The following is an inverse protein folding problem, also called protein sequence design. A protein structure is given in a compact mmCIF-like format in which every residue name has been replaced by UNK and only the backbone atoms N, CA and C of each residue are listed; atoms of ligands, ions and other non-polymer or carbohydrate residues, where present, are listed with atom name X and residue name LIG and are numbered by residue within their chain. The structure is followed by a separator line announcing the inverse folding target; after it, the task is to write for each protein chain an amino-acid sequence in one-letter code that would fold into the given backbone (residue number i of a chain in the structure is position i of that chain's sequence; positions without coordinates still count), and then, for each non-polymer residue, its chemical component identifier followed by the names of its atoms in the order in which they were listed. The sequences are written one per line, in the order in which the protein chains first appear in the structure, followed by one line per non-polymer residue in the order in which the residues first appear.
data_IF_268915020998
#
_entry.id   IF_268915020998
#
_cell.length_a   1.000
_cell.length_b   1.000
_cell.length_c   1.000
_cell.angle_alpha   90.00
_cell.angle_beta   90.00
_cell.angle_gamma   90.00
#
_symmetry.space_group_name_H-M   'P 1'
#
loop_
_entity.id
_entity.type
_entity.pdbx_description
1 polymer ?
#
# COMPACT_ATOMS: atom_id res chain seq x y z
N UNK A 1 -71.62 -67.62 -75.19
CA UNK A 1 -72.80 -67.24 -76.22
C UNK A 1 -73.44 -67.71 -76.97
N UNK A 2 -74.49 -67.40 -77.44
CA UNK A 2 -75.36 -68.19 -78.52
C UNK A 2 -74.52 -68.16 -79.79
N UNK A 3 -74.49 -69.67 -80.19
CA UNK A 3 -73.40 -69.73 -81.45
C UNK A 3 -74.49 -68.99 -82.76
N UNK A 4 -73.12 -68.33 -83.79
CA UNK A 4 -74.01 -67.95 -84.56
C UNK A 4 -74.24 -68.83 -85.61
N UNK A 5 -75.10 -68.51 -86.62
CA UNK A 5 -75.68 -69.11 -87.69
C UNK A 5 -74.95 -69.94 -88.52
N UNK A 6 -74.97 -70.72 -88.79
CA UNK A 6 -74.31 -72.01 -89.78
C UNK A 6 -73.78 -70.96 -90.92
N UNK A 7 -74.56 -70.19 -91.77
CA UNK A 7 -74.19 -69.12 -92.67
C UNK A 7 -73.26 -68.24 -92.62
N UNK A 8 -73.50 -67.75 -91.38
CA UNK A 8 -72.77 -66.68 -90.93
C UNK A 8 -71.27 -66.89 -90.58
N UNK A 9 -71.23 -68.31 -89.60
CA UNK A 9 -70.36 -68.88 -89.23
C UNK A 9 -69.00 -69.02 -90.83
N UNK A 10 -69.70 -69.96 -92.16
CA UNK A 10 -69.30 -69.81 -93.25
C UNK A 10 -68.77 -68.62 -93.81
N UNK A 11 -69.34 -67.82 -93.56
CA UNK A 11 -69.03 -66.51 -94.48
C UNK A 11 -67.98 -65.53 -93.66
N UNK A 12 -67.68 -65.83 -92.11
CA UNK A 12 -67.06 -65.43 -91.53
C UNK A 12 -65.41 -65.82 -91.41
N UNK A 13 -65.50 -67.60 -91.59
CA UNK A 13 -64.72 -68.11 -91.37
C UNK A 13 -63.82 -68.00 -93.06
N UNK A 14 -64.32 -67.87 -94.39
CA UNK A 14 -63.95 -67.70 -95.23
C UNK A 14 -63.08 -66.07 -95.58
N UNK A 15 -63.77 -65.42 -94.74
CA UNK A 15 -63.17 -64.22 -94.18
C UNK A 15 -61.73 -63.85 -93.70
N UNK A 16 -61.72 -65.02 -92.32
CA UNK A 16 -60.92 -65.21 -91.80
C UNK A 16 -59.64 -66.16 -92.36
N UNK A 17 -59.99 -66.88 -93.19
CA UNK A 17 -58.65 -67.36 -94.17
C UNK A 17 -58.45 -66.83 -94.96
N UNK A 18 -59.19 -66.25 -95.67
CA UNK A 18 -58.20 -64.82 -96.59
C UNK A 18 -57.54 -63.91 -95.82
N UNK A 19 -58.24 -63.65 -94.63
CA UNK A 19 -56.83 -62.37 -93.78
C UNK A 19 -55.74 -63.43 -93.27
N UNK A 20 -56.00 -64.80 -93.34
CA UNK A 20 -54.92 -65.50 -92.66
C UNK A 20 -53.58 -65.83 -93.70
N UNK A 21 -54.40 -66.00 -94.68
CA UNK A 21 -53.75 -66.08 -96.45
C UNK A 21 -52.65 -64.70 -96.56
N UNK A 22 -53.45 -63.79 -96.40
CA UNK A 22 -53.25 -62.40 -97.02
C UNK A 22 -51.69 -62.16 -95.94
N UNK A 23 -51.91 -62.30 -94.28
CA UNK A 23 -51.06 -62.49 -93.29
C UNK A 23 -49.74 -63.22 -93.30
N UNK A 24 -50.41 -64.36 -94.34
CA UNK A 24 -49.00 -65.27 -94.52
C UNK A 24 -48.22 -64.55 -95.55
N UNK A 25 -49.12 -64.12 -96.62
CA UNK A 25 -48.61 -63.66 -98.05
C UNK A 25 -47.67 -61.79 -97.32
N UNK A 26 -47.98 -61.55 -96.23
CA UNK A 26 -47.27 -60.59 -95.57
C UNK A 26 -46.00 -60.72 -94.93
N UNK A 27 -45.95 -62.27 -94.38
CA UNK A 27 -44.71 -62.53 -94.00
C UNK A 27 -43.95 -62.51 -94.59
N UNK A 28 -44.17 -63.31 -96.27
CA UNK A 28 -43.01 -63.11 -97.69
C UNK A 28 -42.78 -62.32 -98.29
N UNK A 29 -43.65 -60.80 -97.91
CA UNK A 29 -43.38 -59.63 -98.24
C UNK A 29 -42.38 -58.80 -97.39
N UNK A 30 -42.23 -58.90 -96.03
CA UNK A 30 -41.66 -58.67 -94.81
C UNK A 30 -40.35 -59.63 -93.91
N UNK A 31 -39.86 -60.56 -94.94
CA UNK A 31 -39.10 -61.39 -94.16
C UNK A 31 -37.75 -60.67 -93.35
N UNK A 32 -38.17 -60.77 -91.96
CA UNK A 32 -37.16 -60.14 -90.96
C UNK A 32 -35.96 -61.59 -91.08
N UNK A 33 -34.68 -61.04 -92.28
CA UNK A 33 -33.69 -61.67 -92.22
C UNK A 33 -32.57 -61.44 -91.57
N UNK A 34 -32.61 -62.20 -90.36
CA UNK A 34 -31.35 -62.37 -89.12
C UNK A 34 -30.82 -63.91 -88.90
N UNK A 35 -29.99 -64.32 -89.84
CA UNK A 35 -29.14 -65.57 -89.62
C UNK A 35 -27.80 -65.15 -89.24
N UNK A 36 -27.66 -65.59 -87.68
CA UNK A 36 -26.55 -66.22 -87.26
C UNK A 36 -24.85 -65.61 -87.96
N UNK A 37 -24.57 -65.24 -86.48
CA UNK A 37 -23.14 -64.87 -86.14
C UNK A 37 -22.53 -64.69 -84.58
N UNK A 38 -23.14 -65.71 -84.42
CA UNK A 38 -22.71 -66.15 -82.47
C UNK A 38 -21.33 -66.41 -82.18
N UNK A 39 -20.52 -66.98 -82.11
CA UNK A 39 -19.47 -67.52 -81.43
C UNK A 39 -18.23 -66.97 -81.49
N UNK A 40 -17.45 -67.63 -80.47
CA UNK A 40 -15.49 -67.19 -80.93
C UNK A 40 -14.97 -65.75 -80.73
N UNK A 41 -14.28 -65.55 -79.66
CA UNK A 41 -13.64 -66.26 -78.60
C UNK A 41 -13.46 -65.78 -77.25
N UNK A 42 -13.47 -66.46 -76.58
CA UNK A 42 -13.10 -66.28 -74.83
C UNK A 42 -11.42 -66.54 -74.89
N UNK A 43 -10.61 -66.01 -74.30
CA UNK A 43 -9.00 -66.74 -73.87
C UNK A 43 -8.93 -66.42 -72.57
N UNK A 44 -8.67 -67.31 -71.79
CA UNK A 44 -8.22 -66.92 -70.40
C UNK A 44 -6.62 -66.58 -70.50
N UNK A 45 -5.96 -66.06 -69.10
CA UNK A 45 -5.24 -65.94 -67.92
C UNK A 45 -4.32 -66.93 -68.46
N UNK A 46 -2.86 -66.85 -68.01
CA UNK A 46 -2.36 -66.21 -66.90
C UNK A 46 -0.94 -65.79 -67.27
N UNK A 47 0.09 -65.72 -66.30
CA UNK A 47 0.10 -65.88 -65.06
C UNK A 47 1.17 -64.81 -64.16
N UNK A 48 1.11 -64.92 -62.77
CA UNK A 48 1.85 -64.17 -61.95
C UNK A 48 3.29 -62.94 -62.30
N UNK A 49 3.29 -62.10 -61.36
CA UNK A 49 4.11 -61.69 -60.76
C UNK A 49 3.74 -61.15 -58.93
N UNK A 50 4.30 -61.76 -57.94
CA UNK A 50 4.08 -61.88 -56.45
C UNK A 50 5.83 -61.41 -55.96
N UNK A 51 6.30 -61.25 -55.41
CA UNK A 51 6.23 -59.99 -54.12
C UNK A 51 6.88 -59.41 -53.76
N UNK A 52 6.58 -58.27 -52.58
CA UNK A 52 7.37 -56.77 -52.57
C UNK A 52 6.94 -56.10 -51.32
N UNK A 53 6.91 -56.45 -49.70
CA UNK A 53 7.09 -55.67 -48.76
C UNK A 53 7.70 -54.50 -48.61
N UNK A 54 7.29 -53.38 -48.60
CA UNK A 54 7.70 -52.17 -47.48
C UNK A 54 6.69 -51.92 -46.71
N UNK A 55 6.97 -50.78 -45.17
CA UNK A 55 6.21 -50.14 -44.96
C UNK A 55 6.59 -49.61 -43.97
N UNK A 56 6.47 -47.83 -43.96
CA UNK A 56 7.00 -46.83 -43.04
C UNK A 56 6.83 -45.16 -43.28
N UNK A 57 5.88 -44.35 -42.53
CA UNK A 57 5.70 -43.28 -42.17
C UNK A 57 6.23 -41.98 -43.26
N UNK A 58 5.13 -41.26 -43.33
CA UNK A 58 4.64 -39.75 -42.78
C UNK A 58 5.67 -38.91 -42.12
N UNK A 59 6.09 -37.75 -42.50
CA UNK A 59 5.02 -37.04 -43.00
C UNK A 59 5.80 -35.84 -44.10
N UNK A 60 4.44 -34.64 -44.02
CA UNK A 60 4.99 -33.15 -44.60
C UNK A 60 5.26 -32.64 -45.67
N UNK A 61 4.41 -31.51 -45.79
CA UNK A 61 4.55 -30.43 -46.97
C UNK A 61 3.89 -30.60 -48.63
N UNK A 62 3.24 -29.63 -48.57
CA UNK A 62 2.91 -28.25 -48.74
C UNK A 62 1.69 -27.38 -49.08
N UNK A 63 0.99 -26.72 -49.19
CA UNK A 63 0.33 -25.56 -50.00
C UNK A 63 1.10 -24.98 -51.32
N UNK A 64 0.08 -24.93 -52.04
CA UNK A 64 -0.37 -22.93 -51.72
C UNK A 64 -1.73 -23.17 -52.54
N UNK A 65 -2.81 -22.48 -51.86
CA UNK A 65 -3.92 -21.82 -52.36
C UNK A 65 -3.63 -20.49 -52.05
N UNK A 66 -4.40 -19.22 -53.41
CA UNK A 66 -5.17 -18.49 -52.97
C UNK A 66 -5.28 -17.27 -54.23
N UNK A 67 -6.59 -16.41 -53.81
CA UNK A 67 -7.48 -15.77 -54.76
C UNK A 67 -7.17 -14.53 -54.21
N UNK A 68 -7.05 -12.84 -54.80
CA UNK A 68 -7.10 -11.84 -54.17
C UNK A 68 -7.85 -11.22 -53.47
N UNK A 69 -8.15 -10.00 -53.15
CA UNK A 69 -7.73 -9.08 -53.33
C UNK A 69 -7.89 -7.84 -51.83
N UNK A 70 -7.78 -6.24 -52.09
CA UNK A 70 -7.50 -5.29 -53.03
C UNK A 70 -6.39 -4.01 -52.28
N UNK A 71 -5.85 -3.32 -53.11
CA UNK A 71 -6.22 -1.48 -53.02
C UNK A 71 -5.11 -0.60 -52.91
N UNK A 72 -4.57 0.20 -53.42
CA UNK A 72 -4.24 1.56 -53.57
C UNK A 72 -2.93 2.10 -52.31
N UNK A 73 -1.53 3.04 -52.82
CA UNK A 73 -2.46 3.79 -53.60
C UNK A 73 -0.76 4.68 -54.50
N UNK A 74 -0.51 4.97 -55.50
CA UNK A 74 0.52 5.67 -55.98
C UNK A 74 1.75 5.44 -56.62
N UNK A 75 2.26 5.25 -57.46
CA UNK A 75 2.49 6.90 -58.82
C UNK A 75 2.66 6.68 -60.04
N UNK A 76 3.11 7.66 -61.09
CA UNK A 76 3.10 8.15 -62.27
C UNK A 76 4.07 7.96 -62.96
N UNK A 77 4.67 7.83 -64.36
CA UNK A 77 3.59 7.64 -65.48
C UNK A 77 4.58 6.95 -67.11
N UNK A 78 3.71 7.08 -68.30
CA UNK A 78 3.48 7.30 -69.44
C UNK A 78 2.89 7.06 -70.42
N UNK A 79 2.59 7.44 -71.00
CA UNK A 79 1.45 7.54 -72.63
C UNK A 79 2.69 7.44 -73.92
N UNK A 80 1.82 6.86 -75.15
CA UNK A 80 0.41 7.16 -75.50
C UNK A 80 0.10 5.86 -76.48
N UNK A 81 -0.62 6.07 -77.48
CA UNK A 81 -2.19 6.64 -78.09
C UNK A 81 -2.81 5.68 -78.48
N UNK A 82 -3.92 6.15 -79.59
CA UNK A 82 -4.59 5.49 -80.74
C UNK A 82 -5.65 4.53 -80.54
N UNK A 83 -6.76 4.85 -80.65
CA UNK A 83 -8.51 4.08 -81.46
C UNK A 83 -9.03 3.10 -81.40
N UNK A 84 -10.62 3.28 -81.07
CA UNK A 84 -11.27 2.10 -81.50
C UNK A 84 -11.58 2.01 -83.05
N UNK A 85 -11.62 0.91 -83.41
CA UNK A 85 -12.60 0.94 -84.92
C UNK A 85 -12.04 -0.63 -85.60
N UNK A 86 -13.63 -1.31 -86.32
CA UNK A 86 -13.11 -2.41 -87.12
C UNK A 86 -14.29 -3.30 -86.83
N UNK A 87 -15.10 -3.96 -88.17
CA UNK A 87 -16.78 -4.56 -88.17
C UNK A 87 -16.60 -5.34 -89.23
N UNK A 88 -16.57 -7.24 -89.23
CA UNK A 88 -16.97 -7.72 -90.26
C UNK A 88 -16.84 -9.04 -90.44
N UNK A 89 -17.58 -9.81 -90.22
CA UNK A 89 -17.48 -10.91 -91.69
C UNK A 89 -17.09 -12.76 -91.72
N UNK A 90 -17.98 -13.45 -91.13
CA UNK A 90 -18.13 -14.57 -91.96
C UNK A 90 -17.22 -15.38 -91.50
N UNK A 91 -17.95 -17.17 -91.36
CA UNK A 91 -18.83 -18.05 -92.12
C UNK A 91 -17.67 -18.81 -92.90
N UNK A 92 -17.76 -19.92 -92.48
CA UNK A 92 -17.22 -21.48 -93.25
C UNK A 92 -17.23 -22.48 -91.94
N UNK A 93 -17.43 -23.31 -91.98
CA UNK A 93 -18.11 -24.47 -93.11
C UNK A 93 -18.90 -25.87 -92.60
N UNK A 94 -19.62 -26.68 -93.39
CA UNK A 94 -20.05 -28.02 -93.43
C UNK A 94 -20.65 -28.40 -92.05
N UNK A 95 -21.87 -28.60 -91.79
CA UNK A 95 -22.63 -29.44 -92.49
C UNK A 95 -22.91 -31.26 -92.21
N UNK A 96 -24.36 -31.84 -92.28
CA UNK A 96 -24.28 -33.24 -91.90
C UNK A 96 -25.46 -34.24 -90.72
N UNK A 97 -26.33 -33.94 -90.58
CA UNK A 97 -27.38 -34.50 -91.59
C UNK A 97 -28.91 -34.30 -91.13
N UNK A 98 -29.57 -33.63 -91.79
CA UNK A 98 -31.36 -34.16 -91.49
C UNK A 98 -31.39 -35.57 -92.03
N UNK A 99 -31.78 -36.50 -91.83
CA UNK A 99 -32.19 -37.53 -92.55
C UNK A 99 -33.40 -37.30 -93.27
N UNK A 100 -33.88 -37.25 -94.94
CA UNK A 100 -34.49 -37.18 -95.77
C UNK A 100 -36.09 -37.95 -95.25
N UNK A 101 -37.12 -37.74 -96.29
CA UNK A 101 -38.03 -38.68 -96.25
C UNK A 101 -38.19 -40.56 -95.91
N UNK A 102 -38.99 -40.67 -95.94
CA UNK A 102 -39.55 -42.40 -95.56
C UNK A 102 -38.59 -43.31 -96.10
N UNK A 103 -38.95 -44.65 -95.79
CA UNK A 103 -38.20 -45.67 -96.67
C UNK A 103 -36.95 -46.28 -95.38
N UNK A 104 -36.91 -45.72 -94.51
CA UNK A 104 -36.26 -47.13 -93.59
C UNK A 104 -37.09 -47.14 -92.53
N UNK A 105 -37.72 -48.54 -91.79
CA UNK A 105 -38.06 -48.79 -91.27
C UNK A 105 -36.59 -49.56 -90.09
N UNK A 106 -37.07 -48.78 -88.76
CA UNK A 106 -36.10 -49.22 -87.84
C UNK A 106 -35.94 -51.01 -87.49
N UNK A 107 -34.85 -51.49 -87.34
CA UNK A 107 -34.97 -52.79 -86.82
C UNK A 107 -35.67 -53.10 -85.43
N UNK A 108 -36.15 -52.36 -84.36
CA UNK A 108 -37.01 -52.32 -83.82
C UNK A 108 -38.57 -52.33 -84.08
N UNK A 109 -38.77 -51.22 -85.24
CA UNK A 109 -40.02 -51.12 -85.70
C UNK A 109 -40.80 -52.30 -86.52
N UNK A 110 -39.40 -53.15 -87.36
CA UNK A 110 -39.54 -54.40 -87.90
C UNK A 110 -39.91 -55.74 -87.10
N UNK A 111 -39.26 -55.52 -86.30
CA UNK A 111 -39.51 -56.74 -85.12
C UNK A 111 -40.64 -56.36 -84.10
N UNK A 112 -41.28 -55.09 -84.43
CA UNK A 112 -42.53 -54.59 -83.50
C UNK A 112 -43.86 -55.40 -84.58
N UNK A 113 -43.58 -54.81 -85.68
CA UNK A 113 -44.13 -55.42 -86.88
C UNK A 113 -44.60 -56.57 -86.99
N UNK A 114 -43.26 -57.16 -86.78
CA UNK A 114 -43.32 -59.10 -87.16
C UNK A 114 -44.06 -59.69 -85.93
N UNK A 115 -43.55 -59.23 -84.17
CA UNK A 115 -44.58 -59.59 -83.72
C UNK A 115 -45.48 -59.19 -83.56
N UNK A 116 -46.57 -58.07 -83.79
CA UNK A 116 -47.83 -57.73 -83.87
C UNK A 116 -48.62 -58.58 -85.13
N UNK A 117 -47.74 -58.71 -86.17
CA UNK A 117 -48.17 -59.50 -87.45
C UNK A 117 -48.20 -61.06 -86.75
N UNK A 118 -47.45 -61.40 -85.99
CA UNK A 118 -47.46 -63.30 -85.10
C UNK A 118 -48.48 -62.90 -84.28
N UNK A 119 -48.89 -62.30 -83.52
CA UNK A 119 -49.63 -62.22 -82.47
C UNK A 119 -51.13 -61.69 -83.28
N UNK A 120 -51.64 -60.54 -84.35
CA UNK A 120 -52.61 -61.00 -84.69
C UNK A 120 -52.81 -62.39 -85.88
N UNK A 121 -51.86 -62.81 -85.88
CA UNK A 121 -51.79 -63.78 -86.91
C UNK A 121 -52.20 -65.61 -86.50
N UNK A 122 -51.94 -65.39 -85.45
CA UNK A 122 -52.28 -66.71 -84.09
C UNK A 122 -53.46 -66.17 -83.41
N UNK A 123 -53.87 -65.22 -82.74
CA UNK A 123 -55.50 -64.64 -82.33
C UNK A 123 -56.26 -65.24 -84.28
N UNK A 124 -55.72 -64.54 -84.85
CA UNK A 124 -56.49 -65.13 -86.35
C UNK A 124 -56.97 -66.50 -86.34
N UNK A 125 -56.13 -67.48 -85.73
CA UNK A 125 -56.17 -68.94 -86.27
C UNK A 125 -56.33 -69.51 -84.89
N UNK A 126 -56.40 -68.82 -84.14
CA UNK A 126 -57.28 -69.22 -82.47
C UNK A 126 -58.52 -68.65 -82.50
N UNK A 127 -59.05 -68.07 -83.56
CA UNK A 127 -60.78 -67.86 -83.86
C UNK A 127 -61.30 -68.63 -84.83
N UNK A 128 -59.92 -68.80 -85.76
CA UNK A 128 -61.08 -69.78 -87.10
C UNK A 128 -60.86 -70.79 -86.45
N UNK A 129 -60.32 -71.48 -85.59
CA UNK A 129 -60.84 -72.97 -85.26
C UNK A 129 -61.86 -72.52 -84.22
N UNK A 130 -61.87 -71.55 -83.32
CA UNK A 130 -62.74 -71.63 -82.21
C UNK A 130 -64.25 -71.48 -83.07
N UNK A 131 -64.34 -70.83 -84.21
CA UNK A 131 -65.57 -70.99 -84.85
C UNK A 131 -66.20 -71.99 -85.93
N UNK A 132 -65.13 -72.71 -86.55
CA UNK A 132 -65.22 -74.02 -86.78
C UNK A 132 -65.70 -75.24 -86.00
N UNK A 133 -65.41 -75.07 -84.96
CA UNK A 133 -65.58 -76.28 -83.91
C UNK A 133 -66.57 -76.25 -83.15
N UNK A 134 -66.59 -74.47 -82.51
CA UNK A 134 -67.43 -74.35 -81.07
C UNK A 134 -68.44 -72.73 -81.47
N UNK A 135 -68.35 -72.59 -82.89
CA UNK A 135 -69.30 -71.31 -84.09
C UNK A 135 -69.25 -69.82 -82.49
N UNK A 136 -67.72 -69.95 -82.26
CA UNK A 136 -68.10 -68.66 -80.82
C UNK A 136 -66.88 -67.70 -81.39
N UNK A 137 -66.32 -67.01 -80.79
CA UNK A 137 -65.07 -66.05 -80.79
C UNK A 137 -64.68 -65.41 -79.28
N UNK A 138 -65.03 -65.78 -78.48
CA UNK A 138 -64.23 -65.87 -77.15
C UNK A 138 -62.67 -65.36 -76.88
N UNK A 139 -61.85 -66.27 -77.90
CA UNK A 139 -60.38 -66.38 -77.99
C UNK A 139 -60.45 -64.69 -78.20
N UNK A 140 -60.85 -63.89 -79.37
CA UNK A 140 -60.76 -62.75 -79.61
C UNK A 140 -61.04 -61.72 -78.75
N UNK A 141 -62.07 -61.93 -78.13
CA UNK A 141 -62.68 -61.27 -76.97
C UNK A 141 -61.68 -61.34 -75.66
N UNK A 142 -61.23 -62.29 -75.61
CA UNK A 142 -60.00 -62.54 -74.27
C UNK A 142 -58.47 -61.65 -74.80
N UNK A 143 -58.18 -61.78 -75.66
CA UNK A 143 -56.81 -61.35 -76.51
C UNK A 143 -57.36 -59.61 -76.76
N UNK A 144 -58.89 -59.40 -76.91
CA UNK A 144 -59.29 -57.94 -76.75
C UNK A 144 -58.94 -57.06 -75.60
N UNK A 145 -59.51 -57.88 -74.95
CA UNK A 145 -59.47 -57.42 -73.03
C UNK A 145 -58.36 -57.39 -72.85
N UNK A 146 -56.99 -58.52 -72.91
CA UNK A 146 -55.53 -58.24 -72.73
C UNK A 146 -54.81 -56.85 -73.41
N UNK A 147 -55.02 -56.69 -74.58
CA UNK A 147 -54.55 -55.63 -75.28
C UNK A 147 -55.54 -54.45 -74.62
N UNK A 148 -56.38 -54.52 -74.16
CA UNK A 148 -56.72 -53.50 -73.26
C UNK A 148 -56.60 -52.81 -72.15
N UNK A 149 -56.20 -53.89 -71.66
CA UNK A 149 -55.42 -53.85 -70.31
C UNK A 149 -54.30 -53.53 -70.28
N UNK A 150 -53.30 -53.80 -70.71
CA UNK A 150 -51.97 -53.58 -71.27
C UNK A 150 -51.72 -52.44 -71.73
N UNK A 151 -52.83 -51.33 -72.47
CA UNK A 151 -52.46 -50.05 -73.15
C UNK A 151 -53.00 -49.20 -71.99
N UNK A 152 -54.21 -49.91 -70.88
CA UNK A 152 -54.75 -49.14 -69.52
C UNK A 152 -53.39 -48.80 -69.23
N UNK A 153 -52.69 -50.30 -68.59
CA UNK A 153 -51.58 -50.15 -67.65
C UNK A 153 -49.87 -49.15 -68.12
N UNK A 154 -50.12 -49.09 -69.84
CA UNK A 154 -48.69 -48.27 -70.18
C UNK A 154 -49.46 -46.48 -70.59
N UNK A 155 -50.60 -46.15 -70.39
CA UNK A 155 -51.07 -45.23 -69.88
C UNK A 155 -50.73 -44.46 -68.36
N UNK A 156 -51.43 -45.59 -67.64
CA UNK A 156 -51.19 -45.17 -66.09
C UNK A 156 -49.73 -45.35 -65.38
N UNK A 157 -48.74 -46.31 -66.23
CA UNK A 157 -47.55 -46.18 -65.83
C UNK A 157 -46.63 -44.93 -66.70
N UNK A 158 -47.14 -44.00 -67.82
CA UNK A 158 -47.09 -42.78 -68.42
C UNK A 158 -47.15 -41.77 -67.25
N UNK A 159 -48.77 -41.88 -67.05
CA UNK A 159 -48.82 -40.72 -65.74
C UNK A 159 -48.31 -41.12 -64.54
N UNK A 160 -47.76 -41.73 -63.88
CA UNK A 160 -46.97 -42.04 -62.91
C UNK A 160 -45.71 -42.04 -63.13
N UNK A 161 -44.89 -42.37 -64.65
CA UNK A 161 -43.66 -41.83 -64.84
C UNK A 161 -43.49 -39.86 -64.58
N UNK A 162 -44.24 -39.29 -65.27
CA UNK A 162 -44.42 -37.73 -65.87
C UNK A 162 -44.52 -36.91 -63.94
N UNK A 163 -46.01 -37.43 -63.18
CA UNK A 163 -46.08 -37.41 -62.02
C UNK A 163 -44.78 -37.36 -61.21
N UNK A 164 -44.33 -38.82 -61.63
CA UNK A 164 -42.39 -38.72 -60.62
C UNK A 164 -41.34 -37.71 -61.47
N UNK A 165 -41.43 -37.29 -62.71
CA UNK A 165 -40.40 -36.27 -63.21
C UNK A 165 -40.82 -34.79 -62.12
N UNK A 166 -42.43 -34.26 -62.24
CA UNK A 166 -43.25 -33.46 -61.67
C UNK A 166 -42.73 -32.85 -60.44
N UNK A 167 -42.38 -34.49 -59.48
CA UNK A 167 -42.35 -34.47 -58.30
C UNK A 167 -41.04 -34.34 -58.03
N UNK A 168 -39.99 -35.05 -58.62
CA UNK A 168 -38.33 -35.00 -58.46
C UNK A 168 -37.95 -33.71 -58.98
N UNK A 169 -38.51 -32.69 -59.98
CA UNK A 169 -38.12 -31.65 -60.60
C UNK A 169 -38.43 -30.58 -59.07
N UNK A 170 -39.88 -30.34 -58.73
CA UNK A 170 -39.76 -29.77 -57.18
C UNK A 170 -39.07 -29.79 -55.86
N UNK A 171 -38.60 -31.33 -55.88
CA UNK A 171 -38.18 -31.70 -54.85
C UNK A 171 -36.75 -31.15 -54.91
N UNK A 172 -36.13 -31.09 -56.26
CA UNK A 172 -35.21 -30.41 -56.55
C UNK A 172 -34.95 -28.67 -56.49
N UNK A 173 -35.75 -28.08 -56.76
CA UNK A 173 -36.64 -26.77 -56.32
C UNK A 173 -35.83 -26.47 -55.07
N UNK A 174 -36.82 -27.24 -54.00
CA UNK A 174 -37.05 -27.15 -52.96
C UNK A 174 -35.54 -26.90 -52.30
N UNK A 175 -35.14 -28.01 -52.77
CA UNK A 175 -33.24 -28.30 -51.81
C UNK A 175 -32.52 -27.25 -52.60
N UNK A 176 -32.95 -26.87 -53.57
CA UNK A 176 -32.15 -25.37 -54.09
C UNK A 176 -32.20 -24.07 -53.28
N UNK A 177 -33.24 -24.14 -53.30
CA UNK A 177 -33.74 -22.99 -52.05
C UNK A 177 -33.54 -22.87 -50.89
N UNK A 178 -33.69 -24.27 -50.10
CA UNK A 178 -33.44 -24.44 -48.96
C UNK A 178 -31.64 -24.46 -48.77
N UNK A 179 -30.74 -24.71 -49.41
CA UNK A 179 -29.15 -24.52 -49.83
C UNK A 179 -29.04 -23.14 -50.03
N UNK A 180 -30.04 -22.30 -50.64
CA UNK A 180 -30.01 -20.85 -50.96
C UNK A 180 -30.27 -20.09 -49.50
N UNK A 181 -31.48 -20.17 -49.16
CA UNK A 181 -31.45 -20.15 -47.56
C UNK A 181 -30.89 -19.79 -46.41
N UNK A 182 -30.25 -21.24 -46.25
CA UNK A 182 -29.16 -21.44 -45.32
C UNK A 182 -27.83 -21.20 -45.69
N UNK A 183 -27.71 -20.85 -46.74
CA UNK A 183 -26.16 -19.58 -47.24
C UNK A 183 -26.22 -18.52 -46.79
N UNK A 184 -27.56 -17.52 -47.13
CA UNK A 184 -27.80 -16.58 -46.83
C UNK A 184 -27.56 -16.25 -45.15
N UNK A 185 -28.07 -17.66 -44.27
CA UNK A 185 -28.70 -17.90 -42.84
C UNK A 185 -26.98 -17.43 -42.40
N UNK A 186 -26.51 -17.87 -42.78
CA UNK A 186 -24.97 -18.42 -42.45
C UNK A 186 -24.19 -17.10 -42.85
N UNK A 187 -24.15 -16.14 -43.91
CA UNK A 187 -23.63 -15.05 -44.37
C UNK A 187 -23.70 -13.82 -43.53
N UNK A 188 -25.35 -13.79 -42.96
CA UNK A 188 -25.73 -12.84 -42.10
C UNK A 188 -25.19 -13.45 -40.70
N UNK A 189 -25.03 -14.09 -40.28
CA UNK A 189 -24.87 -14.48 -39.16
C UNK A 189 -22.91 -14.55 -38.87
N UNK A 190 -22.37 -14.34 -39.97
CA UNK A 190 -21.09 -14.24 -40.21
C UNK A 190 -20.73 -12.75 -39.99
N UNK A 191 -21.41 -11.81 -40.75
CA UNK A 191 -21.48 -10.36 -40.90
C UNK A 191 -22.23 -10.00 -38.99
N UNK A 192 -23.35 -10.61 -38.97
CA UNK A 192 -23.51 -10.45 -36.94
C UNK A 192 -22.29 -10.25 -36.44
N UNK A 193 -21.59 -11.86 -36.07
CA UNK A 193 -20.67 -11.94 -35.83
C UNK A 193 -19.26 -11.20 -36.19
N UNK A 194 -18.85 -10.44 -37.09
CA UNK A 194 -18.14 -9.76 -37.32
C UNK A 194 -18.19 -8.09 -36.47
N UNK A 195 -19.10 -8.05 -36.56
CA UNK A 195 -19.88 -6.56 -35.58
C UNK A 195 -19.70 -6.71 -34.69
N UNK A 196 -20.11 -7.81 -34.04
CA UNK A 196 -20.36 -8.12 -32.61
C UNK A 196 -18.32 -8.06 -31.98
N UNK A 197 -17.70 -8.47 -33.21
CA UNK A 197 -15.79 -8.60 -32.77
C UNK A 197 -15.58 -7.27 -32.95
N UNK A 198 -16.16 -6.26 -33.38
CA UNK A 198 -15.88 -4.94 -34.06
C UNK A 198 -16.32 -4.08 -32.59
N UNK A 199 -17.06 -4.55 -32.19
CA UNK A 199 -17.41 -3.44 -31.32
C UNK A 199 -16.82 -3.61 -30.08
N UNK A 200 -16.88 -5.33 -29.60
CA UNK A 200 -15.71 -5.66 -28.36
C UNK A 200 -14.43 -5.42 -28.73
N UNK A 201 -13.93 -5.09 -29.94
CA UNK A 201 -12.31 -4.27 -29.86
C UNK A 201 -12.61 -2.61 -29.90
N UNK A 202 -13.45 -2.55 -30.25
CA UNK A 202 -14.06 -0.66 -29.88
C UNK A 202 -14.13 -0.60 -28.71
N UNK A 203 -15.02 -1.05 -27.71
CA UNK A 203 -15.00 -0.94 -25.96
C UNK A 203 -13.79 -1.52 -25.63
N UNK A 204 -13.34 -2.48 -25.88
CA UNK A 204 -12.07 -2.75 -25.63
C UNK A 204 -11.09 -1.60 -25.85
N UNK A 205 -10.63 -1.00 -26.93
CA UNK A 205 -9.61 -0.03 -26.98
C UNK A 205 -9.90 1.58 -26.32
N UNK A 206 -11.34 1.84 -26.06
CA UNK A 206 -11.93 2.54 -25.58
C UNK A 206 -11.80 2.97 -23.64
N UNK A 207 -12.37 1.44 -23.58
CA UNK A 207 -11.80 1.37 -21.89
C UNK A 207 -10.21 0.76 -21.48
N UNK A 208 -9.25 0.98 -22.42
CA UNK A 208 -7.99 1.12 -22.23
C UNK A 208 -7.43 2.45 -22.12
N UNK A 209 -8.36 3.43 -23.37
CA UNK A 209 -7.87 5.00 -23.08
C UNK A 209 -8.02 5.32 -22.19
N UNK A 210 -9.39 4.83 -21.49
CA UNK A 210 -10.25 5.81 -20.26
C UNK A 210 -9.24 5.30 -19.08
N UNK A 211 -9.01 3.84 -18.80
CA UNK A 211 -8.28 3.22 -17.59
C UNK A 211 -6.73 4.51 -17.74
N UNK A 212 -6.45 4.39 -18.82
CA UNK A 212 -4.66 5.05 -19.07
C UNK A 212 -5.09 6.52 -18.88
N UNK A 213 -6.10 7.21 -19.11
CA UNK A 213 -6.06 8.66 -18.68
C UNK A 213 -6.37 9.34 -17.28
N UNK A 214 -7.47 8.06 -16.80
CA UNK A 214 -7.81 7.92 -15.68
C UNK A 214 -6.91 7.76 -13.80
N UNK A 215 -5.91 6.41 -14.73
CA UNK A 215 -4.79 6.38 -13.61
C UNK A 215 -3.79 7.71 -13.82
N UNK A 216 -3.13 8.22 -15.05
CA UNK A 216 -2.37 9.30 -14.93
C UNK A 216 -2.74 10.74 -14.67
N UNK A 217 -4.08 10.83 -14.62
CA UNK A 217 -4.95 12.21 -13.68
C UNK A 217 -5.18 11.62 -12.02
N UNK A 218 -4.88 10.61 -11.80
CA UNK A 218 -5.21 10.27 -10.05
C UNK A 218 -3.59 10.53 -9.98
N UNK A 219 -2.34 9.34 -10.87
CA UNK A 219 -1.15 9.88 -10.34
C UNK A 219 -0.81 11.28 -10.37
N UNK A 220 -1.02 12.49 -11.32
CA UNK A 220 -0.97 13.47 -11.37
C UNK A 220 -1.74 14.34 -10.54
N UNK A 221 -2.40 13.85 -9.82
CA UNK A 221 -3.07 14.73 -8.51
C UNK A 221 -2.27 14.45 -7.74
N UNK A 222 -2.56 13.19 -7.54
CA UNK A 222 -1.40 12.76 -6.10
C UNK A 222 0.07 13.48 -6.03
N UNK A 223 0.52 13.30 -7.06
CA UNK A 223 2.05 14.16 -7.73
C UNK A 223 1.80 15.54 -7.52
N UNK A 224 0.46 16.11 -7.23
CA UNK A 224 0.70 18.04 -7.06
C UNK A 224 0.34 17.79 -5.51
N UNK A 225 -0.41 16.75 -4.90
CA UNK A 225 -0.83 17.24 -3.44
C UNK A 225 0.38 17.04 -2.98
N UNK A 226 1.17 15.88 -3.03
CA UNK A 226 2.24 15.70 -2.30
C UNK A 226 3.43 16.82 -2.77
N UNK A 227 3.35 17.43 -3.91
CA UNK A 227 4.72 18.74 -3.98
C UNK A 227 4.33 19.82 -3.50
N UNK A 228 2.34 20.08 -2.65
CA UNK A 228 2.69 21.07 -2.25
C UNK A 228 2.52 20.78 -0.44
N UNK A 229 2.32 19.73 -0.43
CA UNK A 229 2.41 19.14 1.60
C UNK A 229 4.07 19.07 1.68
N UNK A 230 4.56 19.12 0.81
CA UNK A 230 5.91 18.44 0.85
C UNK A 230 6.83 20.03 0.80
N UNK A 231 6.32 20.74 -0.30
CA UNK A 231 6.61 22.39 0.34
C UNK A 231 6.23 23.06 1.60
N UNK A 232 5.11 22.89 2.10
CA UNK A 232 4.92 23.52 3.08
C UNK A 232 5.15 22.63 4.41
N UNK A 233 6.07 21.69 4.44
CA UNK A 233 6.42 20.89 5.12
C UNK A 233 8.00 21.44 5.63
N UNK A 234 8.59 21.97 4.03
CA UNK A 234 9.72 22.27 4.10
C UNK A 234 9.93 23.78 4.68
N UNK A 235 9.04 24.52 4.73
CA UNK A 235 8.85 25.38 4.80
C UNK A 235 8.78 26.13 6.63
N UNK A 236 7.71 24.90 7.10
CA UNK A 236 7.68 24.62 8.45
C UNK A 236 9.07 23.94 8.97
N UNK A 237 9.81 23.31 8.23
CA UNK A 237 11.09 22.77 8.56
C UNK A 237 12.27 23.91 8.79
N UNK A 238 12.24 24.65 7.60
CA UNK A 238 12.64 26.31 7.83
C UNK A 238 12.32 27.19 8.91
N UNK A 239 11.37 27.43 8.80
CA UNK A 239 10.98 28.23 10.63
C UNK A 239 11.30 27.52 12.00
N UNK A 240 11.21 26.13 12.01
CA UNK A 240 11.66 25.41 13.37
C UNK A 240 13.04 25.20 13.58
N UNK A 241 13.74 25.24 12.38
CA UNK A 241 15.46 25.10 12.57
C UNK A 241 15.58 27.12 13.12
N UNK A 242 15.12 27.83 12.10
CA UNK A 242 15.34 29.45 12.29
C UNK A 242 14.98 29.96 13.97
N UNK A 243 13.58 28.86 14.43
CA UNK A 243 13.06 29.05 16.02
C UNK A 243 14.77 28.47 16.91
N UNK A 244 15.07 27.42 16.55
CA UNK A 244 15.97 26.68 17.24
C UNK A 244 17.27 27.28 17.25
N UNK A 245 17.55 27.46 16.65
CA UNK A 245 19.22 28.95 16.58
C UNK A 245 18.58 30.11 16.95
N UNK A 246 17.21 30.34 17.29
CA UNK A 246 17.16 31.73 17.73
C UNK A 246 17.03 31.60 19.54
N UNK A 247 16.54 30.36 19.95
CA UNK A 247 16.41 29.56 21.23
C UNK A 247 17.88 29.56 22.19
N UNK A 248 18.23 28.93 20.74
CA UNK A 248 20.13 28.43 21.12
C UNK A 248 21.06 30.03 21.48
N UNK A 249 20.62 30.72 20.32
CA UNK A 249 21.68 32.17 20.96
C UNK A 249 20.82 32.96 21.96
N UNK A 250 19.07 32.34 22.40
CA UNK A 250 19.27 33.30 23.84
C UNK A 250 19.61 32.80 24.85
N UNK A 251 19.55 31.14 24.87
CA UNK A 251 19.78 30.53 26.06
C UNK A 251 21.41 30.48 26.15
N UNK A 252 22.66 31.08 25.33
CA UNK A 252 23.36 31.18 25.10
C UNK A 252 24.00 32.98 26.04
N UNK A 253 23.09 33.38 25.26
CA UNK A 253 22.71 35.29 26.01
C UNK A 253 22.34 35.09 27.62
N UNK A 254 21.33 34.29 28.02
CA UNK A 254 21.05 33.98 29.40
C UNK A 254 22.07 33.91 29.77
N UNK A 255 22.82 32.50 29.62
CA UNK A 255 24.07 31.96 29.96
C UNK A 255 25.03 32.70 30.64
N UNK A 256 25.61 33.98 29.60
CA UNK A 256 26.25 34.95 29.87
C UNK A 256 26.15 36.06 30.56
N UNK A 257 24.85 36.24 30.79
CA UNK A 257 24.05 37.21 31.48
C UNK A 257 23.83 36.41 33.33
N UNK A 258 23.49 35.08 33.13
CA UNK A 258 23.76 34.73 34.62
C UNK A 258 25.21 34.81 35.08
N UNK A 259 25.95 34.23 34.58
CA UNK A 259 27.57 34.53 34.68
C UNK A 259 28.03 35.51 35.26
N UNK A 260 27.38 36.87 34.32
CA UNK A 260 27.94 38.06 35.09
C UNK A 260 27.31 38.17 36.29
N UNK A 261 25.67 38.11 36.62
CA UNK A 261 25.05 38.34 37.69
C UNK A 261 25.89 37.76 39.24
N UNK A 262 26.36 36.08 38.51
CA UNK A 262 26.86 35.51 39.77
C UNK A 262 27.89 36.01 40.06
N UNK A 263 28.90 36.56 39.26
CA UNK A 263 29.92 37.29 39.71
C UNK A 263 30.10 38.71 40.22
N UNK A 264 29.03 39.55 40.42
CA UNK A 264 28.70 40.45 41.29
C UNK A 264 28.26 40.29 42.52
N UNK A 265 27.53 39.22 42.43
CA UNK A 265 26.77 38.75 43.43
C UNK A 265 28.28 37.93 44.89
N UNK A 266 28.93 37.39 43.95
CA UNK A 266 30.24 36.90 44.86
C UNK A 266 30.99 37.87 45.07
N UNK A 267 30.87 39.08 44.36
CA UNK A 267 31.91 40.37 44.62
C UNK A 267 31.26 41.37 45.64
N UNK A 268 30.01 41.05 45.87
CA UNK A 268 29.18 41.30 47.21
C UNK A 268 29.27 41.22 48.12
N UNK A 269 29.30 39.65 47.83
CA UNK A 269 29.51 38.67 49.07
C UNK A 269 30.67 38.70 49.49
N UNK A 270 31.84 38.35 49.34
CA UNK A 270 33.32 38.98 49.70
C UNK A 270 33.82 40.11 50.48
N UNK A 271 32.95 41.61 50.14
CA UNK A 271 32.65 42.69 50.64
C UNK A 271 32.05 42.74 51.98
N UNK A 272 30.73 41.27 51.68
CA UNK A 272 30.07 41.59 53.28
C UNK A 272 30.88 40.45 54.37
N UNK A 273 31.67 39.92 53.81
CA UNK A 273 32.27 38.88 54.90
C UNK A 273 33.53 40.04 55.16
N UNK A 274 33.99 40.40 54.61
CA UNK A 274 35.14 41.78 54.83
C UNK A 274 34.71 42.51 56.43
N UNK A 275 33.55 43.02 55.89
CA UNK A 275 32.79 44.27 56.65
C UNK A 275 31.99 43.50 57.81
N UNK A 276 32.01 42.23 58.09
CA UNK A 276 31.73 41.39 59.09
C UNK A 276 32.93 40.97 59.88
N UNK A 277 33.66 40.35 59.12
CA UNK A 277 34.60 40.30 60.32
C UNK A 277 35.65 41.51 60.64
N UNK A 278 35.79 42.52 59.99
CA UNK A 278 35.90 43.59 60.28
C UNK A 278 35.37 44.12 61.29
N UNK A 279 33.94 43.97 61.42
CA UNK A 279 32.98 44.34 62.81
C UNK A 279 32.95 43.65 63.95
N UNK A 280 33.30 42.25 64.26
CA UNK A 280 33.69 41.54 64.92
C UNK A 280 35.14 41.67 65.62
N UNK A 281 35.88 42.29 64.32
CA UNK A 281 37.50 42.53 65.28
C UNK A 281 37.46 44.17 65.85
N UNK A 282 36.78 44.70 65.29
CA UNK A 282 36.90 46.30 66.02
C UNK A 282 35.86 46.31 67.17
N UNK A 283 34.91 45.41 67.09
CA UNK A 283 33.98 45.05 68.54
C UNK A 283 34.80 44.65 69.75
N UNK A 284 35.69 43.25 69.05
CA UNK A 284 36.27 42.67 70.27
C UNK A 284 37.24 43.85 70.58
N UNK A 285 37.86 44.18 69.88
CA UNK A 285 39.45 45.28 69.91
C UNK A 285 38.80 46.46 71.38
N UNK A 286 37.40 47.03 70.81
CA UNK A 286 36.38 47.58 71.83
C UNK A 286 36.27 47.00 73.21
N UNK A 287 35.52 45.38 73.10
CA UNK A 287 35.08 45.08 74.24
C UNK A 287 36.54 44.95 75.08
N UNK A 288 37.57 44.64 74.59
CA UNK A 288 39.05 44.33 75.39
C UNK A 288 39.48 45.45 75.90
N UNK A 289 39.65 46.70 75.26
CA UNK A 289 39.32 48.03 75.98
C UNK A 289 38.93 48.18 76.75
N UNK A 290 37.50 48.43 77.07
CA UNK A 290 36.63 48.61 78.11
C UNK A 290 36.77 47.71 78.67
N UNK A 291 37.08 46.30 78.79
CA UNK A 291 37.77 45.32 80.03
C UNK A 291 39.16 45.70 80.29
N UNK A 292 39.93 46.46 79.85
CA UNK A 292 40.87 46.66 80.17
C UNK A 292 41.16 47.97 81.45
N UNK A 293 40.24 48.57 81.02
CA UNK A 293 39.48 50.32 81.64
C UNK A 293 38.99 50.05 82.94
N UNK A 294 37.88 48.82 82.96
CA UNK A 294 36.68 48.26 83.82
C UNK A 294 38.13 47.85 85.04
N UNK A 295 38.95 47.03 84.46
CA UNK A 295 39.77 46.40 85.38
C UNK A 295 40.78 47.66 86.18
N UNK A 296 41.74 48.21 85.58
CA UNK A 296 42.24 49.36 85.50
C UNK A 296 41.67 50.10 86.54
N UNK A 297 40.41 50.32 86.76
CA UNK A 297 39.48 50.67 87.25
C UNK A 297 39.49 50.60 88.89
N UNK A 298 38.96 49.22 88.83
CA UNK A 298 39.26 48.76 89.68
C UNK A 298 40.52 47.93 90.95
N UNK A 299 41.49 48.17 90.01
CA UNK A 299 42.77 48.27 90.38
C UNK A 299 42.90 49.62 91.33
N UNK A 300 42.71 50.85 90.78
CA UNK A 300 42.61 51.96 91.13
C UNK A 300 41.92 52.36 92.24
N UNK A 301 40.34 52.22 92.06
CA UNK A 301 39.80 51.90 93.61
C UNK A 301 40.38 51.00 94.60
N UNK A 302 40.56 49.74 94.56
CA UNK A 302 41.47 48.71 95.61
C UNK A 302 42.61 49.63 95.98
N UNK A 303 43.45 50.04 95.26
CA UNK A 303 44.72 50.85 95.91
C UNK A 303 44.40 52.26 96.81
N UNK A 304 42.99 52.52 96.17
CA UNK A 304 42.21 54.06 96.75
C UNK A 304 41.62 53.40 98.23
N UNK A 305 41.18 52.28 98.45
CA UNK A 305 40.40 51.89 99.69
C UNK A 305 41.46 51.39 100.53
N UNK A 306 42.69 50.94 100.37
CA UNK A 306 43.94 50.57 101.65
C UNK A 306 44.70 51.66 101.48
N UNK A 307 44.46 52.34 100.56
CA UNK A 307 45.20 54.02 101.07
C UNK A 307 44.06 54.69 102.07
N UNK A 308 43.07 54.39 101.82
CA UNK A 308 42.18 55.07 102.87
C UNK A 308 41.95 54.14 103.80
N UNK A 309 42.14 52.90 104.10
CA UNK A 309 42.25 52.06 105.21
C UNK A 309 43.36 52.46 106.14
N UNK A 310 45.07 52.80 105.60
CA UNK A 310 46.08 52.97 106.07
C UNK A 310 45.99 54.43 106.72
N UNK A 311 45.74 55.28 106.13
CA UNK A 311 45.00 56.59 106.76
C UNK A 311 44.68 56.34 107.83
N UNK A 312 43.50 55.61 107.84
CA UNK A 312 42.58 55.51 109.23
C UNK A 312 43.41 54.54 110.09
N UNK A 313 44.64 53.63 109.83
CA UNK A 313 45.33 53.22 110.95
C UNK A 313 46.04 54.10 111.19
N UNK A 314 46.74 54.94 110.50
CA UNK A 314 47.82 55.69 111.04
C UNK A 314 47.10 56.97 112.05
N UNK A 315 46.01 57.31 111.59
CA UNK A 315 45.40 58.57 112.20
C UNK A 315 44.70 57.53 113.63
N UNK A 316 44.76 56.69 113.68
CA UNK A 316 44.23 55.60 115.12
C UNK A 316 45.36 55.59 116.10
N UNK A 317 46.55 55.23 115.50
CA UNK A 317 47.72 55.76 115.85
C UNK A 317 48.15 56.24 116.60
N UNK A 318 47.90 57.86 115.42
CA UNK A 318 48.49 59.26 116.41
C UNK A 318 47.61 59.61 117.66
N UNK A 319 46.27 59.05 117.50
CA UNK A 319 45.05 59.47 118.55
C UNK A 319 45.36 58.80 119.97
N UNK A 320 45.99 57.11 119.67
CA UNK A 320 46.75 56.62 120.44
C UNK A 320 47.57 56.78 121.35
N UNK A 321 49.03 57.38 120.61
CA UNK A 321 50.05 58.19 120.73
C UNK A 321 49.62 59.57 121.88
N UNK A 322 48.58 59.95 121.50
CA UNK A 322 48.00 61.39 121.97
C UNK A 322 47.88 61.15 122.94
N UNK A 323 46.99 59.81 123.43
CA UNK A 323 46.09 59.76 124.32
C UNK A 323 46.97 59.15 125.37
N UNK A 324 48.12 58.36 124.98
CA UNK A 324 48.95 57.90 126.36
C UNK A 324 49.94 59.27 126.51
N UNK A 325 50.17 59.63 125.90
CA UNK A 325 50.92 61.22 126.01
C UNK A 325 50.32 62.20 127.03
N UNK A 326 48.88 61.98 126.89
CA UNK A 326 48.29 62.78 127.62
C UNK A 326 47.64 61.56 129.11
N UNK A 327 47.97 61.03 129.26
CA UNK A 327 47.95 59.71 130.48
C UNK A 327 49.19 59.51 131.05
N UNK A 328 50.32 59.50 130.08
CA UNK A 328 51.56 59.46 131.28
C UNK A 328 51.74 61.03 131.65
N UNK A 329 51.33 61.96 131.05
CA UNK A 329 51.30 63.35 131.31
C UNK A 329 50.06 63.42 133.32
N UNK A 330 49.01 62.94 132.97
CA UNK A 330 48.12 62.66 134.14
C UNK A 330 48.90 62.31 135.37
N UNK A 331 49.56 61.10 134.66
CA UNK A 331 50.11 60.08 135.74
C UNK A 331 50.95 60.95 136.48
N UNK A 332 51.80 61.61 135.57
CA UNK A 332 53.19 62.52 135.99
C UNK A 332 52.35 63.58 136.83
N UNK A 333 51.76 63.96 137.03
CA UNK A 333 50.91 64.85 137.62
C UNK A 333 49.81 64.58 138.96
N UNK A 334 49.24 63.49 139.41
CA UNK A 334 49.50 62.76 140.28
C UNK A 334 50.68 62.49 140.47
N UNK A 335 51.42 62.11 140.27
CA UNK A 335 52.73 61.79 140.70
C UNK A 335 53.40 62.71 141.77
N UNK A 336 53.84 63.71 141.09
CA UNK A 336 53.99 65.03 141.75
C UNK A 336 52.67 65.43 142.81
N UNK A 337 51.69 65.37 142.92
CA UNK A 337 50.43 65.74 144.07
C UNK A 337 50.17 64.72 144.77
N UNK A 338 50.91 63.54 144.70
CA UNK A 338 51.37 62.29 145.86
C UNK A 338 52.50 63.00 145.84
N UNK A 339 53.56 63.35 145.68
CA UNK A 339 54.94 63.45 145.76
C UNK A 339 54.70 64.69 147.02
N UNK A 340 53.94 65.73 146.53
CA UNK A 340 53.82 67.11 147.39
C UNK A 340 52.60 66.73 148.96
N UNK A 341 51.81 65.29 148.50
CA UNK A 341 51.14 65.10 149.60
C UNK A 341 52.09 64.01 150.88
N UNK A 342 52.79 63.48 150.03
CA UNK A 342 54.15 62.80 150.87
C UNK A 342 54.68 63.86 151.69
N UNK A 343 55.21 64.91 151.05
CA UNK A 343 55.88 65.90 151.43
C UNK A 343 55.02 66.49 152.60
N UNK A 344 54.03 66.90 152.48
CA UNK A 344 53.09 67.38 153.58
C UNK A 344 52.99 67.05 154.69
N UNK A 345 52.71 65.52 154.74
CA UNK A 345 52.83 64.54 155.31
C UNK A 345 54.01 64.10 156.00
N UNK A 346 55.10 63.66 155.80
CA UNK A 346 56.17 63.75 156.25
C UNK A 346 57.00 65.34 157.02
N UNK A 347 56.31 66.27 156.57
CA UNK A 347 56.30 67.89 157.17
C UNK A 347 55.69 67.86 158.75
N UNK A 348 54.58 67.58 158.44
CA UNK A 348 53.73 67.18 159.36
C UNK A 348 53.81 66.59 160.96
N UNK A 349 54.24 65.25 160.13
CA UNK A 349 54.83 64.14 161.28
C UNK A 349 56.58 64.79 161.56
N UNK A 350 57.22 65.30 160.64
CA UNK A 350 58.59 66.01 161.49
C UNK A 350 58.59 66.49 162.69
N UNK A 351 57.43 67.68 162.03
CA UNK A 351 56.71 69.17 162.74
C UNK A 351 56.03 68.33 164.19
N UNK A 352 55.43 67.19 164.00
CA UNK A 352 54.39 67.03 165.48
C UNK A 352 55.80 65.91 166.31
N UNK A 353 56.91 65.21 165.77
CA UNK A 353 57.82 65.10 166.42
C UNK A 353 58.37 66.17 167.32
N UNK A 354 58.93 66.68 166.90
CA UNK A 354 59.28 67.90 167.86
C UNK A 354 58.20 68.32 168.06
N UNK A 355 57.52 68.75 168.14
CA UNK A 355 56.42 69.45 169.26
C UNK A 355 55.38 68.08 170.26
N UNK A 356 56.17 66.96 169.98
CA UNK A 356 55.55 65.94 171.07
C UNK A 356 56.66 65.29 171.91
N UNK A 357 58.00 65.61 171.48
CA UNK A 357 58.89 65.40 172.52
C UNK A 357 59.47 63.66 172.16
N UNK A 358 58.87 62.72 171.19
CA UNK A 358 58.93 61.51 171.30
C UNK A 358 60.33 61.08 170.19
N UNK A 359 61.70 60.78 170.71
CA UNK A 359 63.00 60.59 170.37
C UNK A 359 63.92 61.80 170.06
N UNK A 360 65.32 61.15 170.53
CA UNK A 360 66.14 61.59 170.64
C UNK A 360 66.97 62.68 170.00
N UNK A 361 66.23 63.66 169.17
CA UNK A 361 67.03 64.17 168.27
C UNK A 361 68.13 65.34 168.58
N UNK A 362 69.25 64.56 167.98
CA UNK A 362 70.91 65.18 168.40
C UNK A 362 70.96 66.70 167.32
N UNK A 363 71.02 67.50 167.40
CA UNK A 363 71.77 68.69 166.50
C UNK A 363 73.36 68.81 166.27
N UNK A 364 73.38 68.35 164.89
CA UNK A 364 74.95 68.16 164.19
C UNK A 364 75.72 69.33 164.07
N UNK A 365 76.68 70.68 164.49
CA UNK A 365 77.42 71.20 163.63
C UNK A 365 78.50 70.29 163.03
N UNK A 366 79.38 71.01 162.53
CA UNK A 366 79.67 72.06 161.78
C UNK A 366 80.66 71.78 160.70
N UNK A 367 81.48 73.63 160.31
CA UNK A 367 82.40 73.51 158.99
C UNK A 367 82.22 72.80 157.48
N UNK A 368 82.29 73.55 156.22
CA UNK A 368 83.36 74.40 155.64
C UNK A 368 83.97 73.61 154.85
N UNK A 369 84.61 73.96 153.77
CA UNK A 369 85.10 75.10 153.18
C UNK A 369 84.99 75.10 151.82
N UNK A 370 84.77 76.56 150.81
CA UNK A 370 85.49 76.88 149.43
C UNK A 370 84.89 76.17 148.26
N UNK A 371 84.15 77.47 147.47
CA UNK A 371 84.22 78.10 146.66
C UNK A 371 84.26 77.23 144.79
N UNK A 372 83.57 77.97 144.21
CA UNK A 372 83.87 78.64 142.68
C UNK A 372 84.19 77.11 141.59
N UNK A 373 83.97 76.81 140.48
CA UNK A 373 84.21 77.89 139.26
C UNK A 373 83.09 78.22 138.74
N UNK A 374 82.61 79.10 137.99
CA UNK A 374 81.01 79.67 137.09
C UNK A 374 81.29 79.89 135.49
N UNK A 375 80.55 79.15 134.99
CA UNK A 375 80.43 78.86 133.50
C UNK A 375 79.24 79.52 133.11
N UNK A 376 79.06 80.38 131.90
CA UNK A 376 77.75 81.03 131.42
C UNK A 376 77.51 81.46 129.62
N UNK A 377 76.76 80.82 129.15
CA UNK A 377 76.19 81.28 128.03
C UNK A 377 75.17 80.10 127.32
N UNK A 378 73.99 80.63 126.88
CA UNK A 378 73.99 80.66 125.67
C UNK A 378 75.07 79.72 124.12
N UNK A 379 74.45 79.53 123.12
CA UNK A 379 73.42 80.06 121.95
C UNK A 379 72.82 79.30 121.32
N UNK A 380 71.72 79.20 121.31
CA UNK A 380 70.20 79.58 119.94
C UNK A 380 71.26 79.37 118.49
N UNK A 381 70.53 78.40 117.76
CA UNK A 381 69.63 78.00 116.57
C UNK A 381 69.63 76.83 116.40
N UNK A 382 68.46 75.96 115.54
CA UNK A 382 66.84 76.31 114.97
C UNK A 382 67.51 76.04 113.38
N UNK A 383 66.50 75.66 112.49
CA UNK A 383 66.27 75.16 111.36
C UNK A 383 67.21 73.79 110.84
N UNK A 384 67.21 73.44 109.65
CA UNK A 384 65.92 72.87 108.83
C UNK A 384 66.93 72.32 107.30
N UNK A 385 66.07 71.50 107.01
CA UNK A 385 66.06 71.15 105.63
C UNK A 385 67.17 70.03 105.70
N UNK A 386 67.01 68.47 105.07
CA UNK A 386 66.09 67.68 104.12
C UNK A 386 66.54 68.20 102.68
N UNK A 387 67.03 67.34 102.50
CA UNK A 387 66.85 66.84 100.96
C UNK A 387 66.60 65.41 101.13
#
# INVERSE_FOLDING_TARGET
MKPLSILDVLRISAVLEDTTDQLSILNYIMPVQYEKRQSISMKDNKEMHLEGRSSGKVPLASNPSKISSPLVHKEEPKLPEIRQGGQFNKVQDLIFKKPTRQTIMNAETLKKIQIDRQFLSDVITETLEELQEEGTFTNLLKALGKERESKMHFYDTIAREENGRKKIKSLQKQLLNVKKERQAEVQNRNEYIAHLKDQLQEMKAKTNMENRYMKRNTELQISQTQKKCSKTEELLLEEIEKLRLKTEEENRIHAEIELFLRKEQQKLEEKLEFWMEKFDKDTEMKQNELNALKSAKASDLAHLQELAKTIREYEQVIIEDRIEKEKTRKKREQDDLELRSIIKLQAWWRGTVVRREIGGFKMPKDKDDSKDVKGKGKEKDKRRGKK
#
